data_IF_673863294086
#
_entry.id   IF_673863294086
#
_cell.length_a   1.000
_cell.length_b   1.000
_cell.length_c   1.000
_cell.angle_alpha   90.00
_cell.angle_beta   90.00
_cell.angle_gamma   90.00
#
_symmetry.space_group_name_H-M   'P 1'
#
loop_
_entity.id
_entity.type
_entity.pdbx_description
1 polymer ?
#
# COMPACT_ATOMS: atom_id res chain seq x y z
N UNK A 1 -16.42 32.89 -12.95
CA UNK A 1 -15.32 31.92 -13.06
C UNK A 1 -14.43 31.67 -12.44
N UNK A 2 -14.74 29.89 -12.30
CA UNK A 2 -13.85 29.46 -11.30
C UNK A 2 -12.12 29.69 -12.36
N UNK A 3 -11.45 29.77 -11.12
CA UNK A 3 -10.05 29.87 -11.81
C UNK A 3 -9.85 28.24 -11.87
N UNK A 4 -9.21 28.14 -13.28
CA UNK A 4 -8.90 26.35 -13.59
C UNK A 4 -7.39 25.72 -12.05
N UNK A 5 -6.79 26.92 -11.88
CA UNK A 5 -6.04 26.50 -10.83
C UNK A 5 -6.72 26.48 -9.28
N UNK A 6 -7.41 27.12 -8.94
CA UNK A 6 -8.57 26.78 -7.72
C UNK A 6 -9.40 25.55 -7.66
N UNK A 7 -9.71 25.73 -9.17
CA UNK A 7 -10.58 23.63 -9.11
C UNK A 7 -9.52 22.93 -9.12
N UNK A 8 -8.11 22.78 -9.57
CA UNK A 8 -7.39 21.89 -9.21
C UNK A 8 -6.51 21.71 -8.32
N UNK A 9 -6.53 22.98 -7.44
CA UNK A 9 -6.34 22.89 -6.16
C UNK A 9 -7.03 22.52 -5.17
N UNK A 10 -8.47 22.17 -5.09
CA UNK A 10 -9.34 21.43 -4.31
C UNK A 10 -9.41 20.26 -4.45
N UNK A 11 -8.80 19.95 -5.18
CA UNK A 11 -8.62 18.10 -5.56
C UNK A 11 -7.39 18.12 -5.08
N UNK A 12 -6.47 18.21 -4.79
CA UNK A 12 -5.27 18.07 -4.23
C UNK A 12 -5.31 18.56 -2.98
N UNK A 13 -5.93 19.43 -2.55
CA UNK A 13 -5.87 19.51 -1.05
C UNK A 13 -6.66 18.54 -0.75
N UNK A 14 -7.58 17.93 -1.09
CA UNK A 14 -8.81 16.88 -0.55
C UNK A 14 -8.05 15.33 -0.43
N UNK A 15 -6.92 15.51 -1.50
CA UNK A 15 -6.06 13.94 -1.47
C UNK A 15 -5.19 14.20 -0.61
N UNK A 16 -4.36 15.58 -0.33
CA UNK A 16 -3.61 15.30 1.05
C UNK A 16 -3.89 15.56 1.96
N UNK A 17 -5.37 15.68 2.86
CA UNK A 17 -6.09 15.54 3.84
C UNK A 17 -6.34 14.41 4.29
N UNK A 18 -6.81 13.32 2.93
CA UNK A 18 -7.33 12.21 3.45
C UNK A 18 -5.89 11.15 3.07
N UNK A 19 -4.99 11.62 2.96
CA UNK A 19 -3.81 10.49 2.74
C UNK A 19 -2.77 10.54 3.96
N UNK A 20 -3.59 11.88 5.10
CA UNK A 20 -2.52 11.78 6.39
C UNK A 20 -2.87 10.54 7.30
N UNK A 21 -1.97 9.97 7.91
CA UNK A 21 -2.02 8.81 8.52
C UNK A 21 -3.08 9.43 10.03
N UNK A 22 -3.31 10.65 10.45
CA UNK A 22 -4.46 11.23 11.48
C UNK A 22 -5.24 11.45 11.05
N UNK A 23 -6.71 11.28 11.70
CA UNK A 23 -7.68 11.75 10.74
C UNK A 23 -8.67 11.85 12.06
N UNK A 24 -9.13 13.54 11.75
CA UNK A 24 -10.25 13.86 12.59
C UNK A 24 -11.50 14.45 11.55
N UNK A 25 -12.50 14.60 12.94
CA UNK A 25 -14.02 15.03 12.37
C UNK A 25 -13.68 16.81 11.32
N UNK A 26 -13.12 17.40 11.55
CA UNK A 26 -12.88 18.77 10.93
C UNK A 26 -12.51 18.36 9.68
N UNK A 27 -10.89 17.44 9.54
CA UNK A 27 -10.67 17.31 8.55
C UNK A 27 -11.55 16.68 7.29
N UNK A 28 -12.49 15.43 8.16
CA UNK A 28 -13.19 14.47 6.76
C UNK A 28 -14.14 15.86 6.57
N UNK A 29 -14.35 16.73 7.25
CA UNK A 29 -15.15 17.37 6.78
C UNK A 29 -14.56 18.28 5.96
N UNK A 30 -13.84 18.86 5.90
CA UNK A 30 -13.11 20.24 4.75
C UNK A 30 -12.73 18.89 3.46
N UNK A 31 -12.42 17.97 3.45
CA UNK A 31 -11.83 16.58 2.57
C UNK A 31 -13.08 16.69 1.79
N UNK A 32 -14.36 16.28 2.22
CA UNK A 32 -16.23 16.59 1.70
C UNK A 32 -16.15 17.96 1.12
N UNK A 33 -15.87 19.03 1.52
CA UNK A 33 -16.66 20.27 1.18
C UNK A 33 -14.82 20.58 -0.16
N UNK A 34 -13.83 20.11 0.04
CA UNK A 34 -12.80 20.14 -1.33
C UNK A 34 -13.44 19.37 -2.32
N UNK A 35 -13.69 18.09 -2.16
CA UNK A 35 -14.28 17.35 -2.97
C UNK A 35 -15.65 18.03 -4.17
N UNK A 36 -16.38 18.37 -3.11
CA UNK A 36 -17.95 18.78 -3.39
C UNK A 36 -17.05 20.19 -4.32
N UNK A 37 -16.17 21.18 -4.05
CA UNK A 37 -15.77 22.54 -4.93
C UNK A 37 -15.18 21.90 -5.71
N UNK A 38 -14.51 20.54 -6.44
CA UNK A 38 -13.86 20.16 -7.05
C UNK A 38 -14.98 19.77 -7.98
N UNK A 39 -15.92 19.04 -7.72
CA UNK A 39 -17.03 18.19 -8.81
C UNK A 39 -17.77 19.27 -9.20
N UNK A 40 -18.40 20.41 -8.16
CA UNK A 40 -19.47 21.31 -8.86
C UNK A 40 -18.52 22.79 -9.98
N UNK A 41 -17.55 22.17 -9.62
CA UNK A 41 -16.49 23.19 -10.72
C UNK A 41 -16.17 22.57 -11.91
N UNK A 42 -16.70 21.31 -12.47
CA UNK A 42 -16.02 20.37 -13.59
C UNK A 42 -16.97 20.76 -14.89
N UNK A 43 -18.01 21.32 -14.37
CA UNK A 43 -18.81 22.22 -16.31
C UNK A 43 -18.08 23.22 -16.65
N UNK A 44 -17.79 24.16 -15.68
CA UNK A 44 -17.16 25.06 -15.90
C UNK A 44 -15.87 24.96 -16.79
N UNK A 45 -14.90 24.33 -15.86
CA UNK A 45 -13.64 24.25 -15.96
C UNK A 45 -13.41 22.89 -17.24
N UNK A 46 -14.01 22.13 -17.32
CA UNK A 46 -14.10 20.89 -18.41
C UNK A 46 -15.39 20.62 -18.80
N UNK A 47 -15.90 21.35 -19.58
CA UNK A 47 -17.37 21.48 -20.60
C UNK A 47 -17.62 20.01 -21.16
N UNK A 48 -16.50 19.61 -21.54
CA UNK A 48 -16.70 18.16 -22.08
C UNK A 48 -16.86 17.20 -20.94
N UNK A 49 -17.07 17.40 -20.29
CA UNK A 49 -17.72 16.61 -18.97
C UNK A 49 -19.31 16.48 -19.13
N UNK A 50 -20.19 17.34 -19.40
CA UNK A 50 -21.09 17.36 -19.43
C UNK A 50 -21.80 16.49 -19.87
N UNK A 51 -21.58 15.87 -21.07
CA UNK A 51 -22.67 15.14 -21.48
C UNK A 51 -22.05 13.72 -21.19
N UNK A 52 -21.10 13.34 -20.66
CA UNK A 52 -21.28 12.32 -19.65
C UNK A 52 -21.50 11.88 -18.72
N UNK A 53 -22.01 10.44 -18.00
CA UNK A 53 -22.55 10.19 -16.92
C UNK A 53 -21.77 10.21 -15.79
N UNK A 54 -22.07 10.56 -14.87
CA UNK A 54 -20.93 11.31 -13.78
C UNK A 54 -20.43 9.36 -13.21
N UNK A 55 -18.97 9.28 -12.94
CA UNK A 55 -18.26 8.14 -13.31
C UNK A 55 -18.83 7.40 -11.62
N UNK A 56 -18.99 6.36 -11.71
CA UNK A 56 -19.10 5.66 -10.04
C UNK A 56 -17.87 5.96 -9.12
N UNK A 57 -16.55 6.25 -9.38
CA UNK A 57 -15.35 6.56 -9.08
C UNK A 57 -15.83 7.51 -8.28
N UNK A 58 -15.97 8.83 -8.93
CA UNK A 58 -16.83 10.11 -8.14
C UNK A 58 -17.54 10.33 -6.97
N UNK A 59 -18.69 9.42 -6.80
CA UNK A 59 -19.71 8.92 -6.02
C UNK A 59 -18.70 8.59 -5.06
N UNK A 60 -18.14 7.09 -5.37
CA UNK A 60 -17.32 6.12 -3.84
C UNK A 60 -16.55 7.27 -3.57
N UNK A 61 -15.74 8.30 -4.00
CA UNK A 61 -14.71 8.93 -3.36
C UNK A 61 -15.46 10.03 -2.33
N UNK A 62 -16.63 10.27 -2.75
CA UNK A 62 -18.14 11.00 -1.70
C UNK A 62 -18.01 9.91 -0.15
N UNK A 63 -18.32 9.09 -0.49
CA UNK A 63 -18.33 7.90 0.42
C UNK A 63 -16.59 7.91 1.50
N UNK A 64 -15.77 8.17 0.77
CA UNK A 64 -14.33 8.14 1.84
C UNK A 64 -14.94 9.11 2.97
N UNK A 65 -15.55 9.87 3.26
CA UNK A 65 -16.12 10.90 4.10
C UNK A 65 -16.24 9.78 5.24
N UNK A 66 -17.08 8.73 5.16
CA UNK A 66 -17.78 7.64 5.53
C UNK A 66 -16.88 6.54 6.39
N UNK A 67 -16.07 6.36 5.77
CA UNK A 67 -15.38 5.88 5.73
C UNK A 67 -14.50 6.04 6.60
N UNK A 68 -13.47 7.51 6.74
CA UNK A 68 -12.76 7.67 7.39
C UNK A 68 -12.65 7.89 9.08
N UNK A 69 -14.48 8.55 9.09
CA UNK A 69 -14.71 8.27 10.47
C UNK A 69 -15.02 6.91 11.07
N UNK A 70 -15.45 5.81 10.14
CA UNK A 70 -15.91 4.94 10.58
C UNK A 70 -14.46 3.56 11.20
N UNK A 71 -13.41 3.80 9.79
CA UNK A 71 -12.45 3.10 9.86
C UNK A 71 -10.91 3.57 9.89
N UNK A 72 -11.26 5.36 10.18
CA UNK A 72 -9.93 5.54 10.46
C UNK A 72 -9.27 5.98 9.37
N UNK A 73 -7.97 6.58 8.91
CA UNK A 73 -6.65 6.69 8.45
C UNK A 73 -7.03 5.89 7.19
N UNK A 74 -6.64 6.80 5.65
CA UNK A 74 -7.00 5.44 4.36
C UNK A 74 -5.75 4.83 4.34
N UNK A 75 -4.69 5.04 4.70
CA UNK A 75 -3.25 4.59 4.91
C UNK A 75 -3.46 3.14 5.21
N UNK A 76 -4.23 2.77 6.60
CA UNK A 76 -5.24 1.95 6.99
C UNK A 76 -5.62 0.67 6.09
N UNK A 77 -6.02 0.90 5.51
CA UNK A 77 -7.24 0.21 4.61
C UNK A 77 -7.32 0.38 3.10
N UNK A 78 -5.98 1.06 2.13
CA UNK A 78 -6.05 1.33 1.27
C UNK A 78 -5.69 -0.10 0.72
N UNK A 79 -5.68 -0.14 -0.93
CA UNK A 79 -5.15 -1.22 -1.92
C UNK A 79 -3.52 -1.98 -2.12
N UNK A 80 -2.89 -0.54 -1.77
CA UNK A 80 -1.47 -0.68 -2.03
C UNK A 80 -0.59 -1.68 -1.12
N UNK A 81 -1.03 -2.42 0.38
CA UNK A 81 -0.59 -3.41 0.99
C UNK A 81 -0.99 -4.91 0.36
N UNK A 82 -1.87 -4.73 -0.20
CA UNK A 82 -2.57 -6.05 -1.01
C UNK A 82 -1.96 -5.98 -2.02
N UNK A 83 -1.95 -4.87 -3.01
CA UNK A 83 -1.53 -5.04 -4.22
C UNK A 83 -0.05 -5.60 -3.89
N UNK A 84 1.02 -5.23 -3.52
CA UNK A 84 2.29 -5.95 -2.98
C UNK A 84 1.95 -7.05 -2.82
N UNK A 85 1.67 -7.41 -1.72
CA UNK A 85 1.44 -9.18 -1.31
C UNK A 85 1.09 -9.41 -2.66
N UNK A 86 0.04 -9.56 -3.29
CA UNK A 86 -0.13 -10.36 -4.40
C UNK A 86 0.88 -10.36 -5.32
N UNK A 87 1.93 -9.16 -5.28
CA UNK A 87 2.82 -9.20 -6.26
C UNK A 87 3.72 -10.63 -5.67
N UNK A 88 3.82 -10.45 -4.00
CA UNK A 88 5.38 -11.66 -3.77
C UNK A 88 4.25 -13.18 -4.07
N UNK A 89 3.25 -12.93 -3.69
CA UNK A 89 1.77 -13.94 -4.05
C UNK A 89 2.93 -15.13 -5.61
N UNK A 90 2.37 -13.82 -6.49
CA UNK A 90 2.67 -14.45 -7.86
C UNK A 90 3.69 -14.82 -8.11
N UNK A 91 5.12 -13.82 -7.20
CA UNK A 91 6.75 -14.54 -7.25
C UNK A 91 7.19 -15.95 -6.30
N UNK A 92 6.05 -16.42 -6.10
CA UNK A 92 6.33 -17.82 -5.32
C UNK A 92 6.18 -19.08 -6.55
N UNK A 93 7.38 -19.80 -6.58
CA UNK A 93 7.12 -20.91 -7.78
C UNK A 93 6.25 -21.75 -7.45
N UNK A 94 5.01 -21.60 -8.25
CA UNK A 94 4.05 -23.25 -7.42
C UNK A 94 4.08 -24.45 -8.34
N UNK A 95 5.16 -24.55 -9.19
CA UNK A 95 5.43 -26.17 -9.34
C UNK A 95 4.64 -26.63 -10.24
N UNK A 96 3.38 -25.58 -10.67
CA UNK A 96 2.11 -26.04 -11.39
C UNK A 96 1.30 -26.79 -10.50
N UNK A 97 1.40 -26.93 -8.99
CA UNK A 97 0.78 -27.65 -8.65
C UNK A 97 -0.66 -26.99 -7.80
N UNK A 98 -2.01 -27.33 -8.24
CA UNK A 98 -2.93 -26.84 -8.40
C UNK A 98 -3.75 -27.66 -7.47
N UNK A 99 -4.96 -26.89 -6.90
CA UNK A 99 -5.79 -27.94 -5.86
C UNK A 99 -5.54 -28.43 -4.74
N UNK A 100 -5.07 -27.57 -3.48
CA UNK A 100 -4.75 -27.67 -2.09
C UNK A 100 -3.44 -28.09 -1.89
N UNK A 101 -2.66 -28.81 -2.72
CA UNK A 101 -1.47 -29.12 -2.27
C UNK A 101 -0.11 -28.01 -1.92
N UNK A 102 -0.49 -26.48 -3.16
CA UNK A 102 0.23 -25.43 -2.74
C UNK A 102 -0.18 -24.53 -1.53
N UNK A 103 -1.66 -24.68 -1.46
CA UNK A 103 -2.29 -24.05 0.06
C UNK A 103 -1.87 -24.60 1.08
N UNK A 104 -1.77 -26.10 1.22
CA UNK A 104 -1.37 -26.69 2.48
C UNK A 104 0.28 -26.47 2.96
N UNK A 105 1.42 -26.23 1.47
CA UNK A 105 2.41 -25.97 1.53
C UNK A 105 3.01 -24.79 2.02
N UNK A 106 2.16 -23.76 1.09
CA UNK A 106 2.44 -22.07 1.87
C UNK A 106 1.98 -22.14 3.56
N UNK A 107 0.82 -22.78 4.07
CA UNK A 107 0.51 -23.09 5.17
C UNK A 107 1.19 -23.50 6.33
N UNK A 108 2.20 -24.67 6.21
CA UNK A 108 2.44 -25.04 6.74
C UNK A 108 3.92 -24.28 6.82
N UNK A 109 4.71 -23.56 5.56
CA UNK A 109 5.75 -23.12 5.79
C UNK A 109 5.50 -21.42 6.24
N UNK A 110 4.42 -21.27 6.30
CA UNK A 110 4.34 -20.04 7.16
C UNK A 110 3.98 -20.48 8.65
N UNK A 111 3.30 -21.13 9.31
CA UNK A 111 3.59 -21.40 10.62
C UNK A 111 4.54 -22.53 11.04
N UNK A 112 5.34 -22.91 10.12
CA UNK A 112 6.56 -23.36 10.45
C UNK A 112 7.48 -21.74 11.08
N UNK A 113 7.57 -20.92 9.94
CA UNK A 113 8.42 -19.59 10.05
C UNK A 113 7.85 -18.62 11.05
N UNK A 114 6.37 -18.85 11.59
CA UNK A 114 6.14 -18.06 12.42
C UNK A 114 6.65 -18.88 14.16
N UNK A 115 6.77 -20.28 14.02
CA UNK A 115 7.03 -20.85 15.11
C UNK A 115 8.49 -20.54 15.62
N UNK A 116 9.07 -20.70 14.12
CA UNK A 116 10.98 -20.02 14.31
C UNK A 116 11.06 -19.21 14.56
N UNK A 117 10.09 -17.96 14.44
CA UNK A 117 10.44 -16.74 14.58
C UNK A 117 10.27 -16.52 16.08
N UNK A 118 9.11 -17.30 16.77
CA UNK A 118 8.63 -17.03 18.43
C UNK A 118 9.88 -17.75 18.86
N UNK A 119 10.57 -18.42 18.59
CA UNK A 119 11.65 -19.34 19.31
C UNK A 119 12.89 -18.64 19.62
N UNK A 120 12.99 -17.40 18.14
CA UNK A 120 14.11 -16.60 18.10
C UNK A 120 14.10 -15.57 19.12
N UNK A 121 13.03 -15.44 19.28
CA UNK A 121 12.17 -14.20 20.17
C UNK A 121 12.29 -14.55 22.08
N UNK A 122 12.55 -15.94 22.20
CA UNK A 122 12.15 -16.15 23.39
C UNK A 122 13.62 -16.37 24.28
N UNK A 123 13.54 -15.77 25.77
CA UNK A 123 14.70 -15.86 26.27
C UNK A 123 15.50 -16.62 26.55
N UNK A 124 14.71 -18.14 26.64
CA UNK A 124 14.60 -19.34 27.24
C UNK A 124 15.03 -20.11 25.85
N UNK A 125 15.40 -19.58 24.44
CA UNK A 125 16.02 -19.85 23.29
C UNK A 125 17.35 -20.98 23.35
N UNK A 126 17.08 -22.54 23.04
CA UNK A 126 18.38 -23.17 22.64
C UNK A 126 18.99 -22.69 22.29
N UNK A 127 20.67 -22.67 22.83
CA UNK A 127 22.26 -22.33 22.78
C UNK A 127 22.15 -22.41 20.78
N UNK A 128 21.62 -23.65 20.33
CA UNK A 128 22.03 -24.18 18.89
C UNK A 128 20.69 -22.95 18.30
N UNK A 129 19.97 -22.05 18.44
CA UNK A 129 19.09 -21.40 18.12
C UNK A 129 19.66 -20.81 17.90
N UNK A 130 20.01 -19.56 18.88
CA UNK A 130 21.01 -18.52 18.97
C UNK A 130 21.74 -18.18 18.59
N UNK A 131 22.86 -19.34 18.40
CA UNK A 131 23.66 -19.44 16.96
C UNK A 131 22.95 -19.10 15.35
N UNK A 132 21.97 -19.26 15.49
CA UNK A 132 21.28 -19.14 14.15
C UNK A 132 20.67 -18.01 14.14
N UNK A 133 20.18 -17.66 15.02
CA UNK A 133 19.74 -15.85 15.12
C UNK A 133 20.88 -15.17 14.51
N UNK A 134 21.93 -15.12 14.63
CA UNK A 134 22.89 -14.12 14.22
C UNK A 134 23.07 -14.34 12.82
N UNK A 135 23.03 -15.38 12.03
CA UNK A 135 23.15 -15.32 10.89
C UNK A 135 21.53 -15.27 10.24
N UNK A 136 20.61 -15.60 10.88
CA UNK A 136 18.77 -14.82 10.57
C UNK A 136 19.04 -13.43 10.14
N UNK A 137 19.30 -12.96 11.58
CA UNK A 137 19.04 -11.38 11.28
C UNK A 137 20.69 -11.14 10.41
N UNK A 138 21.14 -11.78 9.63
CA UNK A 138 22.15 -10.47 8.90
C UNK A 138 21.81 -11.11 7.45
N UNK A 139 20.81 -12.62 7.25
CA UNK A 139 20.40 -12.90 5.70
C UNK A 139 18.78 -11.76 5.87
N UNK A 140 17.87 -11.94 6.84
CA UNK A 140 16.52 -11.08 7.25
C UNK A 140 16.55 -9.94 7.43
N UNK A 141 17.61 -8.64 6.97
CA UNK A 141 17.60 -7.36 8.17
C UNK A 141 15.99 -6.78 7.68
N UNK A 142 15.08 -6.52 7.33
CA UNK A 142 13.80 -5.95 7.11
C UNK A 142 12.87 -6.45 7.73
N UNK A 143 13.22 -7.48 8.90
CA UNK A 143 11.89 -8.15 9.43
C UNK A 143 11.85 -7.70 10.95
N UNK A 144 13.23 -7.50 11.10
CA UNK A 144 13.30 -7.38 12.73
C UNK A 144 13.82 -6.18 13.16
N UNK A 145 13.63 -5.03 12.53
CA UNK A 145 14.08 -3.55 12.83
C UNK A 145 13.08 -3.50 14.15
N UNK A 146 13.22 -3.08 15.74
CA UNK A 146 12.68 -2.60 15.91
C UNK A 146 11.81 -1.69 15.90
N UNK A 147 10.34 -1.47 16.06
CA UNK A 147 9.45 -0.31 15.82
C UNK A 147 10.09 1.03 16.51
N UNK A 148 10.79 1.27 17.30
CA UNK A 148 11.66 2.60 18.10
C UNK A 148 12.25 3.28 17.38
N UNK A 149 13.15 2.77 16.54
CA UNK A 149 14.23 3.52 15.75
C UNK A 149 13.59 4.20 14.47
N UNK A 150 13.99 5.35 14.61
CA UNK A 150 13.20 7.07 13.80
C UNK A 150 13.64 6.28 12.50
N UNK A 151 12.78 6.07 11.63
CA UNK A 151 12.61 5.91 9.89
C UNK A 151 13.92 6.36 9.40
N UNK A 152 15.17 6.16 9.23
CA UNK A 152 15.96 6.28 8.04
C UNK A 152 15.47 6.76 6.70
N UNK A 153 15.76 8.15 6.42
CA UNK A 153 15.15 8.47 5.31
C UNK A 153 15.03 7.58 4.03
N UNK A 154 14.46 6.26 3.87
CA UNK A 154 14.64 5.18 2.39
C UNK A 154 14.66 6.16 1.44
N UNK A 155 16.12 6.59 0.88
CA UNK A 155 15.90 7.80 -0.19
C UNK A 155 15.19 6.66 -1.18
N UNK A 156 14.24 7.42 -1.80
CA UNK A 156 12.77 6.97 -2.54
C UNK A 156 12.94 6.89 -3.78
N UNK A 157 14.72 7.68 -4.23
CA UNK A 157 14.97 7.48 -5.75
C UNK A 157 15.64 6.09 -5.84
N UNK A 158 16.47 5.42 -4.64
CA UNK A 158 17.02 3.76 -4.93
C UNK A 158 15.77 2.69 -5.13
N UNK A 159 14.72 2.86 -4.29
CA UNK A 159 13.93 2.11 -4.47
C UNK A 159 13.01 1.83 -6.09
N UNK A 160 13.00 2.79 -6.71
CA UNK A 160 12.16 3.62 -7.77
C UNK A 160 13.26 3.10 -8.99
N UNK A 161 14.35 3.10 -8.85
CA UNK A 161 15.72 2.94 -9.67
C UNK A 161 15.75 0.95 -9.85
N UNK A 162 15.38 0.67 -8.32
CA UNK A 162 15.45 -1.32 -8.43
C UNK A 162 14.58 -1.67 -8.93
N UNK A 163 13.16 -0.83 -9.19
CA UNK A 163 11.66 -1.88 -9.39
C UNK A 163 11.60 -1.08 -11.15
N UNK A 164 12.81 0.16 -11.62
CA UNK A 164 12.54 0.32 -12.97
C UNK A 164 13.42 -0.33 -13.73
N UNK A 165 14.61 -0.60 -12.59
CA UNK A 165 15.42 -1.61 -13.83
C UNK A 165 14.90 -3.28 -13.95
N UNK A 166 14.32 -3.79 -12.95
CA UNK A 166 13.55 -4.63 -12.66
C UNK A 166 12.44 -4.67 -14.17
N UNK A 167 11.65 -4.27 -13.93
CA UNK A 167 10.73 -4.36 -15.19
C UNK A 167 10.98 -3.87 -16.71
N UNK A 168 12.56 -3.01 -16.63
CA UNK A 168 12.68 -3.17 -18.12
C UNK A 168 13.48 -4.21 -18.34
N UNK A 169 13.92 -5.49 -17.62
CA UNK A 169 14.35 -6.65 -17.38
C UNK A 169 13.12 -7.42 -17.88
N UNK A 170 11.82 -7.36 -17.34
CA UNK A 170 10.73 -8.71 -18.09
C UNK A 170 10.02 -8.36 -18.87
N UNK A 171 10.26 -6.81 -19.98
CA UNK A 171 10.25 -6.42 -20.79
C UNK A 171 10.52 -6.65 -22.17
N UNK A 172 12.32 -7.24 -21.92
CA UNK A 172 12.44 -7.81 -23.15
C UNK A 172 11.85 -9.21 -23.97
N UNK A 173 11.45 -8.72 -25.29
CA UNK A 173 10.98 -9.79 -25.88
C UNK A 173 12.57 -10.91 -25.91
N UNK A 174 11.33 -12.44 -25.71
CA UNK A 174 12.71 -13.57 -26.20
C UNK A 174 12.69 -13.73 -27.30
N UNK A 175 14.02 -13.47 -27.56
CA UNK A 175 14.37 -13.71 -28.78
C UNK A 175 14.03 -14.70 -29.25
N UNK A 176 13.37 -14.90 -30.80
CA UNK A 176 13.38 -16.24 -31.25
C UNK A 176 14.41 -16.77 -31.43
#
# INVERSE_FOLDING_TARGET
>A
MVDMLDHTMALFCAVILVCRCTVTNDRAAQYRDLLKRWVDGLPDVHPHTLPHPVRPNIHLAFHVFDFLILFGPIIAWWSFPFERMIGFLQNINTNHRIGGELESTLTKSFFRAAALRRWLRRPDCPPVIQEVKSLFDKVFPSYNAPEDSELPERDSSRALQEERHHFRLRQQPCRE
#
